data_IF_807342842658
#
_entry.id   IF_807342842658
#
_cell.length_a   1.000
_cell.length_b   1.000
_cell.length_c   1.000
_cell.angle_alpha   90.00
_cell.angle_beta   90.00
_cell.angle_gamma   90.00
#
_symmetry.space_group_name_H-M   'P 1'
#
loop_
_entity.id
_entity.type
_entity.pdbx_description
1 polymer ?
#
# COMPACT_ATOMS: atom_id res chain seq x y z
N UNK A 1 20.74 -12.67 -18.74
CA UNK A 1 19.95 -11.62 -19.32
C UNK A 1 18.58 -12.00 -20.18
N UNK A 2 17.82 -11.09 -19.65
CA UNK A 2 16.78 -11.53 -20.40
C UNK A 2 16.26 -10.65 -21.49
N UNK A 3 16.17 -11.17 -22.47
CA UNK A 3 15.76 -10.55 -23.50
C UNK A 3 14.46 -9.99 -24.02
N UNK A 4 14.39 -9.04 -24.59
CA UNK A 4 12.74 -8.70 -25.06
C UNK A 4 12.25 -9.80 -25.57
N UNK A 5 12.61 -10.76 -26.09
CA UNK A 5 12.53 -11.77 -26.86
C UNK A 5 12.04 -12.82 -25.65
N UNK A 6 13.17 -12.85 -25.08
CA UNK A 6 12.33 -14.03 -23.76
C UNK A 6 11.47 -13.51 -22.80
N UNK A 7 11.31 -11.79 -22.90
CA UNK A 7 9.79 -11.34 -22.14
C UNK A 7 8.84 -11.96 -22.88
N UNK A 8 8.64 -11.43 -24.02
CA UNK A 8 7.61 -11.51 -25.14
C UNK A 8 7.60 -13.33 -25.45
N UNK A 9 8.20 -13.93 -25.04
CA UNK A 9 7.95 -15.78 -25.31
C UNK A 9 7.38 -16.13 -24.12
N UNK A 10 7.54 -15.59 -22.92
CA UNK A 10 7.25 -15.97 -21.59
C UNK A 10 5.86 -15.13 -21.25
N UNK A 11 5.13 -14.19 -22.13
CA UNK A 11 4.11 -13.25 -21.95
C UNK A 11 3.42 -13.97 -23.08
N UNK A 12 3.96 -14.95 -24.23
CA UNK A 12 3.12 -15.40 -24.81
C UNK A 12 2.70 -16.69 -24.35
N UNK A 13 3.33 -17.42 -23.66
CA UNK A 13 3.50 -18.96 -22.64
C UNK A 13 2.94 -18.35 -21.77
N UNK A 14 2.83 -17.23 -21.11
CA UNK A 14 2.26 -17.54 -19.56
C UNK A 14 1.13 -16.85 -20.04
N UNK A 15 1.07 -15.67 -20.79
CA UNK A 15 -0.24 -15.17 -20.99
C UNK A 15 -1.53 -15.65 -20.59
N UNK A 16 -2.16 -16.95 -21.72
CA UNK A 16 -2.81 -17.68 -21.81
C UNK A 16 -3.78 -18.50 -20.34
N UNK A 17 -2.54 -18.23 -19.46
CA UNK A 17 -2.80 -18.97 -18.57
C UNK A 17 -3.23 -17.91 -17.17
N UNK A 18 -2.52 -16.98 -17.58
CA UNK A 18 -2.84 -16.13 -16.31
C UNK A 18 -3.75 -14.99 -16.63
N UNK A 19 -3.81 -14.99 -18.06
CA UNK A 19 -4.72 -13.59 -18.62
C UNK A 19 -5.99 -13.76 -17.91
N UNK A 20 -6.79 -14.87 -17.87
CA UNK A 20 -8.06 -15.34 -17.35
C UNK A 20 -8.36 -15.33 -15.92
N UNK A 21 -7.80 -15.96 -15.11
CA UNK A 21 -7.29 -16.10 -14.10
C UNK A 21 -7.28 -14.08 -13.52
N UNK A 22 -6.67 -13.40 -14.16
CA UNK A 22 -6.64 -12.57 -13.43
C UNK A 22 -7.63 -11.30 -14.26
N UNK A 23 -7.93 -11.45 -15.26
CA UNK A 23 -9.50 -10.81 -15.54
C UNK A 23 -10.74 -11.55 -14.38
N UNK A 24 -10.62 -12.63 -14.22
CA UNK A 24 -11.52 -13.39 -12.79
C UNK A 24 -11.44 -12.71 -11.85
N UNK A 25 -10.32 -12.31 -11.47
CA UNK A 25 -9.79 -11.83 -10.31
C UNK A 25 -10.41 -10.29 -10.31
N UNK A 26 -10.27 -9.17 -11.27
CA UNK A 26 -10.52 -8.12 -11.29
C UNK A 26 -11.93 -7.84 -11.36
N UNK A 27 -12.76 -9.07 -12.15
CA UNK A 27 -14.04 -8.80 -11.92
C UNK A 27 -14.56 -8.82 -10.66
N UNK A 28 -14.05 -10.20 -10.27
CA UNK A 28 -14.62 -10.95 -8.54
C UNK A 28 -14.72 -9.29 -7.76
N UNK A 29 -13.45 -8.91 -8.04
CA UNK A 29 -13.28 -7.45 -6.40
C UNK A 29 -14.01 -6.70 -7.18
N UNK A 30 -14.12 -6.30 -8.49
CA UNK A 30 -15.10 -4.77 -9.20
C UNK A 30 -16.78 -5.30 -8.35
N UNK A 31 -16.78 -6.37 -8.68
CA UNK A 31 -18.16 -6.73 -7.80
C UNK A 31 -18.83 -6.68 -7.05
N UNK A 32 -17.59 -7.39 -6.17
CA UNK A 32 -17.63 -7.13 -4.82
C UNK A 32 -17.61 -5.57 -4.23
N UNK A 33 -17.02 -4.81 -5.19
CA UNK A 33 -16.69 -3.28 -4.62
C UNK A 33 -18.26 -2.90 -5.01
N UNK A 34 -18.98 -3.07 -6.55
CA UNK A 34 -20.26 -2.03 -6.96
C UNK A 34 -21.40 -2.37 -5.44
N UNK A 35 -21.54 -3.64 -5.66
CA UNK A 35 -22.47 -4.01 -4.84
C UNK A 35 -22.59 -4.22 -3.32
N UNK A 36 -21.19 -3.20 -2.73
CA UNK A 36 -21.13 -3.37 -1.16
C UNK A 36 -21.84 -1.96 -0.68
N UNK A 37 -22.07 -1.87 0.43
CA UNK A 37 -23.24 -0.96 1.05
C UNK A 37 -22.62 0.08 1.41
N UNK A 38 -20.78 -0.15 1.73
CA UNK A 38 -20.18 0.92 2.00
C UNK A 38 -19.91 2.13 1.30
N UNK A 39 -19.81 3.18 1.15
CA UNK A 39 -19.72 4.22 0.57
C UNK A 39 -18.56 4.88 0.74
N UNK A 40 -17.82 5.36 -0.75
CA UNK A 40 -16.58 5.92 -0.92
C UNK A 40 -15.96 6.88 0.07
N UNK A 41 -15.48 6.56 0.82
CA UNK A 41 -14.53 7.82 2.07
C UNK A 41 -13.24 8.12 1.49
N UNK A 42 -12.83 9.58 1.96
CA UNK A 42 -11.50 10.21 2.29
C UNK A 42 -10.70 9.40 2.64
N UNK A 43 -9.55 9.26 1.93
CA UNK A 43 -8.25 8.68 2.99
C UNK A 43 -8.24 9.12 4.23
N UNK A 44 -7.91 7.84 5.11
CA UNK A 44 -7.58 7.83 6.52
C UNK A 44 -6.86 8.68 7.10
N UNK A 45 -5.87 9.73 7.86
CA UNK A 45 -5.34 10.05 8.53
C UNK A 45 -4.00 9.43 8.76
N UNK A 46 -4.09 7.95 9.23
CA UNK A 46 -3.42 7.05 9.55
C UNK A 46 -2.89 6.43 8.23
N UNK A 47 -3.90 6.22 6.97
CA UNK A 47 -2.95 5.91 6.14
C UNK A 47 -2.37 6.92 5.39
N UNK A 48 -2.98 7.87 5.11
CA UNK A 48 -2.22 8.91 4.15
C UNK A 48 -0.54 9.47 5.20
N UNK A 49 -0.37 8.97 6.62
CA UNK A 49 1.04 8.69 7.49
C UNK A 49 1.84 7.27 6.46
N UNK A 50 1.21 5.91 6.35
CA UNK A 50 1.65 5.46 5.66
C UNK A 50 1.88 5.67 4.29
N UNK A 51 1.04 6.31 3.45
CA UNK A 51 1.41 6.69 2.19
C UNK A 51 2.35 7.60 1.84
N UNK A 52 2.72 8.75 2.80
CA UNK A 52 3.96 9.60 3.26
C UNK A 52 5.59 8.76 3.18
N UNK A 53 5.05 7.42 4.36
CA UNK A 53 6.47 6.41 4.37
C UNK A 53 7.15 5.98 3.38
N UNK A 54 6.06 5.29 2.49
CA UNK A 54 6.37 4.69 1.16
C UNK A 54 6.72 5.64 0.04
N UNK A 55 6.08 6.90 -0.47
CA UNK A 55 6.90 8.08 -1.32
C UNK A 55 8.52 8.27 -0.45
N UNK A 56 8.13 8.51 0.53
CA UNK A 56 9.98 8.87 1.48
C UNK A 56 10.54 7.73 0.59
N UNK A 57 10.49 6.61 0.90
CA UNK A 57 11.08 5.41 0.98
C UNK A 57 11.27 5.11 -0.98
N UNK A 58 10.28 5.06 -1.43
CA UNK A 58 10.20 5.03 -2.96
C UNK A 58 11.03 6.25 -3.49
N UNK A 59 11.07 7.37 -2.98
CA UNK A 59 12.07 8.84 -3.69
C UNK A 59 13.49 8.63 -3.16
N UNK A 60 13.93 7.70 -1.77
CA UNK A 60 15.29 7.28 -1.73
C UNK A 60 15.58 6.26 -2.49
N UNK A 61 14.62 5.04 -2.87
CA UNK A 61 15.48 4.12 -3.78
C UNK A 61 15.53 4.51 -5.49
N UNK A 62 14.42 5.65 -6.03
CA UNK A 62 15.06 6.67 -6.90
C UNK A 62 16.07 7.28 -6.99
N UNK A 63 16.37 8.26 -6.08
CA UNK A 63 17.39 9.06 -6.07
C UNK A 63 19.24 7.74 -5.52
N UNK A 64 18.57 6.76 -5.32
CA UNK A 64 19.81 5.71 -5.11
C UNK A 64 20.34 5.28 -6.71
N UNK A 65 19.05 5.39 -7.56
CA UNK A 65 19.74 5.28 -8.71
C UNK A 65 20.54 5.77 -9.81
N UNK A 66 20.42 6.98 -9.09
CA UNK A 66 21.11 8.59 -10.35
C UNK A 66 22.73 8.54 -9.79
N UNK A 67 23.07 8.67 -11.23
CA UNK A 67 24.52 8.62 -11.23
C UNK A 67 25.52 9.22 -10.12
N UNK A 68 25.26 10.32 -9.38
CA UNK A 68 25.64 10.58 -8.70
C UNK A 68 26.17 9.86 -7.03
N UNK A 69 24.99 8.81 -6.88
CA UNK A 69 25.31 7.92 -5.74
C UNK A 69 25.78 6.81 -5.99
N UNK A 70 26.50 6.53 -7.00
CA UNK A 70 26.93 5.51 -7.90
C UNK A 70 28.53 5.63 -7.83
N UNK A 71 29.09 4.27 -7.50
CA UNK A 71 30.84 4.65 -7.65
C UNK A 71 31.34 5.13 -9.06
N UNK A 72 32.88 5.60 -9.41
CA UNK A 72 32.94 5.80 -11.04
C UNK A 72 33.11 4.30 -10.89
N UNK A 73 33.08 4.24 -12.65
CA UNK A 73 33.82 2.69 -13.22
C UNK A 73 35.03 3.63 -13.92
N UNK A 74 35.99 2.84 -13.59
CA UNK A 74 37.05 3.41 -14.13
C UNK A 74 37.97 3.31 -15.69
N UNK A 75 37.00 1.99 -16.03
CA UNK A 75 37.25 1.49 -18.00
C UNK A 75 36.09 2.49 -17.94
N UNK A 76 34.94 2.88 -18.08
CA UNK A 76 34.34 3.57 -18.06
C UNK A 76 34.51 4.79 -18.89
N UNK A 77 35.07 5.40 -17.31
CA UNK A 77 35.52 6.98 -17.14
C UNK A 77 36.97 7.19 -18.27
N UNK A 78 37.72 6.32 -18.51
CA UNK A 78 39.20 6.36 -19.43
C UNK A 78 38.79 5.76 -20.45
N UNK A 79 37.72 5.34 -20.66
CA UNK A 79 37.03 4.23 -22.16
C UNK A 79 38.25 3.50 -22.74
N UNK A 80 38.75 2.91 -21.37
CA UNK A 80 39.49 2.24 -21.79
C UNK A 80 39.40 0.46 -21.80
N UNK A 81 40.27 -0.37 -22.89
CA UNK A 81 39.79 -1.41 -22.62
C UNK A 81 40.17 -2.54 -21.76
N UNK A 82 39.54 -3.56 -20.95
CA UNK A 82 39.17 -4.32 -20.54
C UNK A 82 41.06 -4.91 -20.40
N UNK A 83 41.48 -5.52 -21.75
CA UNK A 83 42.37 -5.38 -21.87
C UNK A 83 43.92 -4.79 -21.59
N UNK A 84 43.60 -3.58 -20.90
CA UNK A 84 44.52 -2.38 -21.24
C UNK A 84 45.34 -2.64 -20.49
N UNK A 85 46.80 -2.38 -20.08
CA UNK A 85 47.63 -2.84 -18.98
C UNK A 85 47.38 -1.99 -17.77
N UNK A 86 47.75 -2.31 -16.71
CA UNK A 86 47.21 -1.35 -15.03
C UNK A 86 47.44 0.02 -15.47
N UNK A 87 49.08 -0.19 -15.37
CA UNK A 87 49.78 1.33 -15.42
C UNK A 87 49.49 2.02 -16.36
N UNK A 88 48.74 1.52 -17.85
CA UNK A 88 48.36 2.80 -18.71
C UNK A 88 46.77 3.29 -18.48
N UNK A 89 46.13 2.27 -18.13
CA UNK A 89 44.44 2.38 -17.56
C UNK A 89 44.76 3.42 -15.85
N UNK A 90 45.75 3.70 -15.15
CA UNK A 90 45.69 4.47 -14.03
C UNK A 90 46.45 5.82 -14.42
N UNK A 91 47.38 5.60 -15.02
CA UNK A 91 48.14 6.70 -16.02
C UNK A 91 46.61 7.87 -16.45
N UNK A 92 46.33 7.03 -17.32
CA UNK A 92 44.70 7.94 -18.26
C UNK A 92 43.83 8.33 -17.08
N UNK A 93 43.56 7.15 -16.23
CA UNK A 93 42.86 8.20 -15.04
C UNK A 93 43.06 9.52 -14.60
N UNK A 94 44.68 9.42 -13.82
CA UNK A 94 45.22 10.74 -13.41
C UNK A 94 45.32 11.95 -14.18
N UNK A 95 45.32 11.55 -16.37
CA UNK A 95 45.39 12.62 -16.88
C UNK A 95 43.80 12.37 -16.64
N UNK A 96 42.77 12.15 -16.94
CA UNK A 96 41.40 12.16 -16.61
C UNK A 96 40.63 12.93 -16.06
N UNK A 97 41.38 12.82 -14.71
CA UNK A 97 40.90 13.70 -13.43
C UNK A 97 41.77 14.88 -13.74
N UNK A 98 42.54 15.34 -14.31
CA UNK A 98 43.50 16.18 -14.57
C UNK A 98 44.78 16.49 -13.09
N UNK A 99 44.50 15.86 -12.71
CA UNK A 99 46.02 16.22 -11.30
C UNK A 99 46.97 15.46 -11.89
N UNK A 100 47.27 15.29 -12.85
CA UNK A 100 48.98 14.27 -13.22
C UNK A 100 49.11 13.45 -12.44
N UNK A 101 50.22 13.25 -11.31
CA UNK A 101 50.89 11.77 -10.81
C UNK A 101 49.60 11.99 -9.22
N UNK A 102 49.25 13.03 -9.23
CA UNK A 102 48.33 13.42 -7.82
C UNK A 102 46.68 13.31 -8.25
N UNK A 103 46.26 13.20 -9.48
CA UNK A 103 45.03 13.09 -9.39
C UNK A 103 44.23 11.39 -9.24
N UNK A 104 45.27 10.56 -8.67
CA UNK A 104 44.84 9.17 -8.21
C UNK A 104 44.61 9.25 -6.41
N UNK A 105 43.57 8.50 -6.21
CA UNK A 105 43.11 8.81 -4.97
C UNK A 105 43.41 7.69 -4.02
N UNK A 106 43.98 7.48 -2.58
CA UNK A 106 43.98 6.24 -2.03
C UNK A 106 43.26 5.43 -2.42
N UNK A 107 42.38 5.29 -2.69
CA UNK A 107 41.21 3.96 -3.05
C UNK A 107 42.00 3.35 -4.38
N UNK A 108 42.14 3.95 -5.66
CA UNK A 108 43.06 3.85 -6.66
C UNK A 108 43.86 3.39 -6.84
N UNK A 109 45.23 3.76 -5.58
CA UNK A 109 46.13 3.01 -5.06
C UNK A 109 46.01 1.73 -4.62
N UNK A 110 45.36 1.68 -4.25
CA UNK A 110 45.10 0.60 -3.58
C UNK A 110 44.06 -0.52 -4.26
N UNK A 111 43.31 -0.11 -5.32
CA UNK A 111 42.66 -1.08 -6.39
C UNK A 111 43.90 -1.66 -7.03
N UNK A 112 44.86 -0.37 -7.57
CA UNK A 112 45.26 -0.83 -8.60
C UNK A 112 46.49 -2.09 -8.64
N UNK A 113 47.20 -2.78 -7.64
CA UNK A 113 47.48 -4.15 -7.32
C UNK A 113 46.26 -4.91 -7.69
N UNK A 114 45.33 -4.87 -7.16
CA UNK A 114 44.22 -6.05 -7.00
C UNK A 114 43.85 -6.15 -8.37
N UNK A 115 43.58 -5.58 -8.90
CA UNK A 115 42.66 -5.80 -10.82
C UNK A 115 43.82 -5.68 -11.52
N UNK A 116 45.49 -6.67 -11.30
CA UNK A 116 46.10 -7.02 -12.39
C UNK A 116 46.03 -7.83 -13.10
N UNK A 117 44.95 -9.06 -12.59
CA UNK A 117 44.34 -10.16 -13.73
C UNK A 117 43.31 -9.93 -14.26
N UNK A 118 43.45 -10.80 -15.03
CA UNK A 118 42.09 -10.67 -16.37
C UNK A 118 40.58 -11.16 -15.20
N UNK A 119 40.79 -11.92 -14.62
CA UNK A 119 39.64 -12.37 -13.44
C UNK A 119 39.23 -11.51 -12.22
N UNK A 120 40.56 -10.41 -11.45
CA UNK A 120 40.02 -9.60 -10.78
C UNK A 120 39.52 -8.30 -11.50
N UNK A 121 39.85 -8.17 -12.82
CA UNK A 121 38.91 -7.31 -13.98
C UNK A 121 37.38 -7.63 -14.13
N UNK A 122 37.08 -8.76 -14.26
CA UNK A 122 35.90 -9.54 -14.52
C UNK A 122 35.49 -9.20 -12.99
N UNK A 123 35.36 -9.63 -12.02
CA UNK A 123 35.45 -9.35 -10.49
C UNK A 123 34.38 -8.41 -10.11
N UNK A 124 35.78 -7.05 -10.38
CA UNK A 124 35.83 -5.01 -10.83
C UNK A 124 33.98 -5.66 -10.97
N UNK A 125 33.84 -6.02 -12.15
CA UNK A 125 32.70 -5.35 -13.39
C UNK A 125 31.39 -6.34 -12.42
N UNK A 126 31.93 -6.85 -11.52
CA UNK A 126 30.68 -8.07 -11.11
C UNK A 126 30.28 -7.55 -9.58
N UNK A 127 30.97 -7.19 -9.03
CA UNK A 127 30.97 -6.72 -7.18
C UNK A 127 31.15 -5.03 -7.36
N UNK A 128 31.89 -4.50 -8.12
CA UNK A 128 32.38 -2.69 -7.86
C UNK A 128 33.55 -2.87 -7.17
N UNK A 129 33.86 -1.20 -7.05
CA UNK A 129 35.30 -1.04 -6.82
C UNK A 129 35.64 -1.20 -5.38
N UNK A 130 34.58 -1.19 -3.95
CA UNK A 130 34.53 -1.24 -2.92
C UNK A 130 34.93 -2.35 -2.36
N UNK A 131 34.59 -3.60 -2.59
CA UNK A 131 34.40 -5.12 -2.20
C UNK A 131 36.04 -5.19 -2.80
N UNK A 132 36.44 -4.86 -4.26
CA UNK A 132 37.57 -5.52 -4.10
C UNK A 132 38.47 -4.26 -3.72
N UNK A 133 38.46 -2.92 -3.41
CA UNK A 133 39.70 -2.32 -2.55
C UNK A 133 39.74 -2.54 -1.05
N UNK A 134 38.64 -2.74 -0.20
CA UNK A 134 38.16 -3.30 1.31
C UNK A 134 38.37 -4.49 1.44
N UNK A 135 38.41 -5.35 0.15
CA UNK A 135 38.00 -7.18 0.50
C UNK A 135 39.46 -7.35 1.31
N UNK A 136 39.68 -7.92 2.73
CA UNK A 136 41.17 -8.52 3.36
C UNK A 136 41.04 -9.95 2.86
N UNK A 137 40.41 -10.72 2.89
CA UNK A 137 40.27 -11.88 2.77
C UNK A 137 40.13 -12.69 0.88
N UNK A 138 39.76 -11.91 0.36
CA UNK A 138 38.84 -11.75 -1.07
C UNK A 138 40.02 -12.13 -2.12
N UNK A 139 39.98 -13.77 -2.47
CA UNK A 139 41.13 -14.23 -3.63
C UNK A 139 40.18 -14.42 -5.10
N UNK A 140 41.13 -13.98 -6.18
CA UNK A 140 40.54 -13.97 -7.29
C UNK A 140 39.83 -15.46 -7.88
N UNK A 141 40.65 -16.38 -7.18
CA UNK A 141 40.55 -18.25 -7.30
C UNK A 141 39.26 -18.68 -6.96
N UNK A 142 38.71 -18.02 -6.03
CA UNK A 142 37.69 -18.23 -5.02
C UNK A 142 36.45 -16.92 -5.11
N UNK A 143 35.41 -16.73 -6.45
CA UNK A 143 34.74 -16.27 -6.27
C UNK A 143 33.53 -15.40 -5.32
N UNK A 144 33.67 -16.69 -4.73
CA UNK A 144 32.01 -16.78 -3.28
C UNK A 144 33.09 -15.83 -2.22
N UNK A 145 34.25 -15.96 -1.70
CA UNK A 145 34.80 -14.88 -0.96
C UNK A 145 34.53 -13.37 -1.35
N UNK A 146 34.36 -13.06 -2.18
CA UNK A 146 33.57 -11.62 -2.74
C UNK A 146 32.47 -11.50 -2.73
N UNK A 147 31.50 -12.47 -2.34
CA UNK A 147 30.17 -12.61 -2.54
C UNK A 147 29.57 -12.41 -0.62
N UNK A 148 30.44 -13.21 -0.24
CA UNK A 148 30.79 -13.08 1.48
C UNK A 148 30.53 -11.72 2.12
N UNK A 149 31.88 -11.03 1.39
CA UNK A 149 32.13 -9.61 2.02
C UNK A 149 31.12 -8.47 1.16
N UNK A 150 30.46 -8.89 0.17
CA UNK A 150 30.18 -8.10 -0.54
C UNK A 150 28.19 -7.93 0.42
N UNK A 151 27.88 -9.11 0.80
CA UNK A 151 26.52 -9.59 1.08
C UNK A 151 25.92 -8.59 2.43
N UNK A 152 26.37 -7.84 3.03
CA UNK A 152 25.80 -6.81 3.90
C UNK A 152 25.82 -5.66 3.30
N UNK A 153 26.28 -5.20 2.62
CA UNK A 153 26.00 -4.34 1.35
C UNK A 153 25.19 -4.55 0.29
N UNK A 154 25.09 -5.99 0.04
CA UNK A 154 23.87 -5.95 -0.49
C UNK A 154 22.36 -6.10 0.43
N UNK A 155 22.35 -6.47 1.37
CA UNK A 155 21.11 -7.01 2.48
C UNK A 155 20.76 -5.50 2.90
N UNK A 156 21.83 -4.53 3.39
CA UNK A 156 21.31 -3.07 4.40
C UNK A 156 20.46 -2.39 3.60
N UNK A 157 20.08 -2.34 1.90
CA UNK A 157 19.30 -1.73 1.44
C UNK A 157 17.63 -2.31 1.65
N UNK A 158 18.07 -3.88 1.61
CA UNK A 158 16.52 -4.34 1.61
C UNK A 158 15.80 -4.65 3.25
N UNK A 159 16.97 -4.64 3.87
CA UNK A 159 16.41 -4.70 5.55
C UNK A 159 15.74 -3.12 6.02
N UNK A 160 16.48 -2.32 5.22
CA UNK A 160 16.02 -0.35 5.49
C UNK A 160 14.74 -0.66 4.36
N UNK A 161 14.30 -1.45 3.29
CA UNK A 161 13.31 -1.31 2.62
C UNK A 161 12.05 -2.10 3.72
N UNK A 162 12.20 -3.05 3.41
CA UNK A 162 11.47 -3.87 4.95
C UNK A 162 10.46 -3.45 5.52
N UNK A 163 12.22 -2.61 6.60
CA UNK A 163 11.45 -1.66 7.92
C UNK A 163 10.83 -0.54 7.17
N UNK A 164 10.79 -0.15 6.20
CA UNK A 164 10.30 1.18 5.25
C UNK A 164 8.93 0.45 5.74
N UNK A 165 8.33 -0.63 4.91
CA UNK A 165 7.14 -1.81 4.15
C UNK A 165 6.77 -2.10 5.59
N UNK A 166 7.27 -2.62 6.46
CA UNK A 166 7.35 -3.32 7.68
C UNK A 166 6.05 -2.07 8.99
N UNK A 167 6.90 -1.10 8.84
CA UNK A 167 6.55 0.45 8.99
C UNK A 167 5.19 0.83 8.52
N UNK A 168 5.18 1.12 7.42
CA UNK A 168 3.46 1.40 6.87
C UNK A 168 2.44 0.36 6.94
N UNK A 169 2.84 -0.93 7.19
CA UNK A 169 1.77 -1.61 7.10
C UNK A 169 1.46 -2.20 8.50
N UNK A 170 2.34 -1.21 9.31
CA UNK A 170 1.96 -1.76 11.12
C UNK A 170 0.38 -1.47 11.63
N UNK A 171 -0.10 -1.97 12.46
CA UNK A 171 -1.09 -1.63 12.95
C UNK A 171 -1.22 0.18 13.96
N UNK A 172 0.09 0.69 14.33
CA UNK A 172 0.86 1.98 14.88
C UNK A 172 0.61 3.21 13.83
N UNK A 173 0.79 2.84 13.10
CA UNK A 173 0.88 3.67 11.42
C UNK A 173 -0.45 3.81 10.85
N UNK A 174 -0.77 2.68 10.22
CA UNK A 174 -2.07 2.41 9.21
C UNK A 174 -3.66 2.03 9.96
N UNK A 175 -2.67 1.00 10.83
CA UNK A 175 -4.48 1.06 11.78
C UNK A 175 -4.68 -0.19 11.10
N UNK A 176 -5.90 -0.87 11.30
CA UNK A 176 -6.57 -2.11 10.79
C UNK A 176 -6.33 -2.12 9.19
N UNK A 177 -6.40 -0.55 8.11
CA UNK A 177 -5.81 -0.72 7.10
C UNK A 177 -5.17 -1.42 6.98
N UNK A 178 -3.59 -1.11 6.97
CA UNK A 178 -2.33 -1.27 6.99
C UNK A 178 -2.00 -3.39 6.86
N UNK A 179 -2.60 -3.20 8.16
CA UNK A 179 -2.28 -4.97 8.90
C UNK A 179 -2.53 -5.70 7.81
N UNK A 180 -3.56 -5.84 7.55
CA UNK A 180 -4.05 -6.76 6.22
C UNK A 180 -3.24 -7.35 5.10
N UNK A 181 -2.20 -5.98 5.31
CA UNK A 181 -1.44 -6.56 3.62
C UNK A 181 -0.14 -6.41 3.90
N UNK A 182 0.36 -6.56 5.48
CA UNK A 182 1.72 -6.91 5.86
C UNK A 182 2.60 -7.85 5.54
N UNK A 183 1.50 -9.08 5.63
CA UNK A 183 2.03 -10.54 4.82
C UNK A 183 2.69 -10.42 3.49
N UNK A 184 1.72 -9.61 2.38
CA UNK A 184 2.02 -9.44 1.46
C UNK A 184 2.90 -8.23 1.19
N UNK A 185 3.27 -7.49 1.79
CA UNK A 185 4.11 -6.32 1.53
C UNK A 185 5.24 -7.27 1.90
N UNK A 186 5.51 -7.86 3.14
CA UNK A 186 6.69 -8.65 3.24
C UNK A 186 7.38 -9.68 2.54
N UNK A 187 6.39 -10.29 1.64
CA UNK A 187 6.34 -11.28 0.87
C UNK A 187 7.25 -10.44 -0.35
N UNK A 188 6.82 -9.19 -0.94
CA UNK A 188 7.05 -8.83 -1.54
C UNK A 188 8.84 -8.07 -1.60
N UNK A 189 8.99 -7.66 -0.49
CA UNK A 189 10.07 -7.15 -0.01
C UNK A 189 11.13 -8.28 0.04
N UNK A 190 10.42 -9.46 0.72
CA UNK A 190 11.63 -10.71 0.72
C UNK A 190 12.05 -11.45 -0.69
N UNK A 191 10.79 -11.33 -1.47
CA UNK A 191 11.06 -11.42 -3.01
C UNK A 191 11.90 -10.74 -3.84
N UNK A 192 11.97 -9.04 -3.54
CA UNK A 192 12.84 -8.45 -4.52
C UNK A 192 14.02 -8.51 -3.96
N UNK A 193 14.48 -8.47 -2.44
CA UNK A 193 15.46 -9.14 -1.83
C UNK A 193 16.02 -10.70 -2.85
N UNK A 194 15.56 -11.67 -2.26
CA UNK A 194 15.97 -13.11 -2.86
C UNK A 194 16.20 -13.07 -4.68
N UNK A 195 15.34 -11.97 -5.30
CA UNK A 195 15.97 -11.64 -7.00
C UNK A 195 17.06 -10.95 -7.09
N UNK A 196 17.40 -10.25 -6.13
CA UNK A 196 18.96 -9.55 -6.58
C UNK A 196 19.83 -11.08 -5.61
N UNK A 197 19.90 -11.75 -4.94
CA UNK A 197 20.84 -12.54 -4.25
C UNK A 197 21.11 -13.29 -5.41
N UNK A 198 20.11 -14.24 -6.28
CA UNK A 198 19.74 -15.18 -7.22
C UNK A 198 20.41 -14.42 -8.20
N UNK A 199 19.99 -13.12 -8.54
CA UNK A 199 20.81 -12.40 -9.96
C UNK A 199 22.85 -12.48 -9.45
N UNK A 200 23.00 -12.23 -8.67
CA UNK A 200 24.50 -12.42 -7.75
C UNK A 200 24.83 -13.67 -8.51
N UNK A 201 24.32 -14.77 -7.47
CA UNK A 201 24.84 -15.81 -7.76
C UNK A 201 24.69 -16.93 -9.07
N UNK A 202 23.72 -16.51 -9.87
CA UNK A 202 23.94 -16.80 -11.21
C UNK A 202 24.21 -16.50 -12.35
N UNK A 203 24.80 -15.13 -11.92
CA UNK A 203 25.41 -14.58 -13.16
C UNK A 203 27.21 -15.18 -13.16
N UNK A 204 27.42 -15.64 -14.46
CA UNK A 204 28.53 -15.54 -14.87
C UNK A 204 29.49 -14.80 -15.20
N UNK A 205 30.27 -14.21 -13.81
CA UNK A 205 30.89 -13.10 -13.85
C UNK A 205 32.42 -12.91 -14.85
N UNK A 206 32.69 -14.18 -15.68
CA UNK A 206 33.76 -14.45 -16.72
C UNK A 206 33.10 -13.19 -17.70
N UNK A 207 32.13 -13.39 -18.46
CA UNK A 207 30.83 -12.89 -19.59
C UNK A 207 32.06 -11.67 -20.80
N UNK A 208 32.33 -10.96 -19.25
CA UNK A 208 33.13 -9.70 -19.55
C UNK A 208 34.80 -9.87 -19.99
N UNK A 209 35.12 -11.32 -20.52
CA UNK A 209 36.13 -11.62 -20.57
C UNK A 209 36.51 -11.71 -22.21
N UNK A 210 35.18 -11.83 -23.13
CA UNK A 210 34.82 -11.98 -24.27
C UNK A 210 34.96 -10.59 -25.41
N UNK A 211 34.80 -9.10 -24.04
CA UNK A 211 34.48 -8.03 -24.56
C UNK A 211 35.84 -7.37 -25.17
N UNK A 212 35.88 -7.00 -26.46
CA UNK A 212 36.81 -6.52 -26.72
C UNK A 212 36.87 -5.23 -27.10
N UNK A 213 35.42 -4.55 -27.07
CA UNK A 213 35.34 -2.77 -27.25
C UNK A 213 35.05 -2.52 -25.94
N UNK A 214 34.45 -1.17 -25.31
CA UNK A 214 34.41 -0.53 -24.09
C UNK A 214 32.74 -0.68 -24.37
N UNK A 215 31.87 -0.68 -25.44
CA UNK A 215 30.50 -0.69 -25.52
C UNK A 215 29.62 -1.74 -25.23
N UNK A 216 31.13 -2.42 -25.44
CA UNK A 216 30.53 -4.31 -25.38
C UNK A 216 30.25 -4.85 -23.41
N UNK A 217 30.76 -3.73 -23.06
CA UNK A 217 31.00 -4.21 -21.44
C UNK A 217 29.35 -4.45 -20.46
N UNK A 218 29.58 -5.46 -19.84
CA UNK A 218 28.25 -5.79 -18.97
C UNK A 218 28.12 -4.97 -17.88
N UNK A 219 28.00 -3.60 -17.56
CA UNK A 219 28.36 -2.82 -16.63
C UNK A 219 27.04 -3.67 -14.97
N UNK A 220 27.43 -4.76 -15.01
CA UNK A 220 26.66 -5.64 -13.85
C UNK A 220 26.24 -4.81 -12.95
N UNK A 221 26.90 -4.74 -11.43
CA UNK A 221 27.43 -3.91 -10.34
C UNK A 221 26.34 -2.72 -10.55
N UNK A 222 26.43 -1.93 -11.29
CA UNK A 222 26.12 -0.30 -11.33
C UNK A 222 24.64 -0.77 -11.89
N UNK A 223 24.22 -1.99 -13.11
CA UNK A 223 23.71 -2.61 -13.37
C UNK A 223 22.16 -2.64 -12.26
N UNK A 224 22.81 -3.63 -11.35
CA UNK A 224 22.11 -3.98 -10.15
C UNK A 224 21.58 -2.97 -9.28
N UNK A 225 22.11 -2.30 -8.81
CA UNK A 225 21.98 -1.21 -7.99
C UNK A 225 20.80 -0.07 -8.51
N UNK A 226 20.45 0.15 -9.67
CA UNK A 226 19.51 0.74 -10.78
C UNK A 226 18.35 -0.48 -10.74
N UNK A 227 18.32 -1.68 -10.70
CA UNK A 227 17.33 -2.87 -11.00
C UNK A 227 16.61 -2.88 -9.48
N UNK A 228 17.68 -2.81 -8.67
CA UNK A 228 17.25 -2.68 -6.95
C UNK A 228 16.57 -1.02 -6.76
N UNK A 229 17.09 -0.30 -6.97
CA UNK A 229 16.17 0.92 -6.38
C UNK A 229 14.69 0.92 -7.60
N UNK A 230 14.63 0.22 -8.70
CA UNK A 230 13.79 0.44 -9.54
C UNK A 230 12.61 -0.66 -8.51
N UNK A 231 12.92 -2.02 -8.99
CA UNK A 231 11.97 -2.95 -7.78
C UNK A 231 11.81 -2.74 -6.57
N UNK A 232 12.51 -1.49 -5.83
CA UNK A 232 11.99 -1.14 -4.96
C UNK A 232 11.43 -0.20 -4.83
N UNK A 233 10.91 0.60 -5.90
CA UNK A 233 10.24 1.65 -5.78
C UNK A 233 8.72 1.68 -6.44
N UNK A 234 8.70 0.13 -7.67
CA UNK A 234 7.63 -0.12 -7.85
C UNK A 234 6.95 -1.04 -7.07
N UNK A 235 7.68 -1.58 -5.61
CA UNK A 235 7.28 -2.46 -4.64
C UNK A 235 6.32 -1.47 -3.55
N UNK A 236 6.90 -0.51 -3.79
CA UNK A 236 6.27 0.78 -2.82
C UNK A 236 5.11 1.40 -3.82
N UNK A 237 4.71 1.99 -4.75
CA UNK A 237 3.81 1.81 -5.71
C UNK A 237 2.63 0.95 -5.50
N UNK A 238 2.80 -0.45 -5.69
CA UNK A 238 2.00 -1.33 -5.69
C UNK A 238 1.31 -0.88 -4.21
N UNK A 239 2.31 -1.21 -3.09
CA UNK A 239 1.62 -1.29 -1.63
C UNK A 239 0.97 0.04 -1.40
N UNK A 240 1.52 1.54 -1.67
CA UNK A 240 0.50 3.13 -1.37
C UNK A 240 -0.69 2.65 -2.21
N UNK A 241 -0.76 1.93 -3.97
CA UNK A 241 -2.23 1.92 -4.23
C UNK A 241 -3.14 0.66 -3.67
N UNK A 242 -2.64 -0.48 -3.12
CA UNK A 242 -2.95 -1.10 -2.72
C UNK A 242 -3.74 -0.83 -0.63
N UNK A 243 -2.90 -0.17 -0.72
CA UNK A 243 -3.67 1.03 0.63
C UNK A 243 -4.46 2.02 0.28
N UNK A 244 -4.30 2.56 -0.74
CA UNK A 244 -5.05 4.09 -1.01
C UNK A 244 -6.70 3.56 -1.55
N UNK A 245 -6.55 2.44 -2.60
CA UNK A 245 -7.75 1.78 -2.46
C UNK A 245 -8.72 0.98 -1.70
N UNK A 246 -8.16 0.39 -0.94
CA UNK A 246 -8.34 -0.19 -0.10
C UNK A 246 -8.97 0.57 1.22
N UNK A 247 -8.79 1.36 1.54
CA UNK A 247 -9.04 2.07 2.73
C UNK A 247 -10.02 3.62 2.14
N UNK A 248 -9.97 3.91 1.23
CA UNK A 248 -11.43 5.08 0.37
C UNK A 248 -12.86 3.54 0.01
N UNK A 249 -12.41 2.80 0.11
CA UNK A 249 -13.36 1.88 -0.52
C UNK A 249 -13.57 1.85 -1.87
N UNK A 250 -11.79 2.06 -2.78
CA UNK A 250 -12.34 2.19 -3.69
C UNK A 250 -12.31 0.68 -4.69
N UNK A 251 -11.66 -0.08 -4.05
CA UNK A 251 -11.36 -1.59 -4.61
C UNK A 251 -10.86 -2.46 -2.72
N UNK A 252 -11.31 -3.29 -3.02
CA UNK A 252 -10.97 -4.36 -2.31
C UNK A 252 -11.94 -4.08 -0.66
N UNK A 253 -13.12 -3.63 -0.75
CA UNK A 253 -13.73 -3.25 0.44
C UNK A 253 -14.30 -4.31 1.39
N UNK A 254 -13.31 -4.27 2.77
CA UNK A 254 -13.69 -5.02 3.53
C UNK A 254 -14.96 -4.75 4.65
N UNK A 255 -16.01 -5.33 4.33
CA UNK A 255 -17.92 -4.60 5.48
C UNK A 255 -16.76 -5.08 6.29
N UNK A 256 -17.64 -4.25 7.30
CA UNK A 256 -17.12 -4.48 8.71
C UNK A 256 -17.88 -5.88 10.03
N UNK A 257 -16.72 -5.97 10.98
CA UNK A 257 -17.36 -7.84 11.04
C UNK A 257 -18.91 -7.45 11.74
N UNK A 258 -18.85 -8.93 11.71
CA UNK A 258 -20.76 -8.84 12.60
C UNK A 258 -20.77 -8.60 13.96
N UNK A 259 -19.68 -8.32 14.53
CA UNK A 259 -19.19 -8.29 15.85
C UNK A 259 -19.44 -6.36 15.95
N UNK A 260 -18.56 -5.55 14.89
CA UNK A 260 -18.38 -4.35 14.92
C UNK A 260 -19.93 -4.02 14.07
N UNK A 261 -20.93 -4.16 13.63
CA UNK A 261 -22.26 -4.18 13.33
C UNK A 261 -23.17 -3.92 14.72
N UNK A 262 -22.90 -5.29 15.35
CA UNK A 262 -23.80 -5.51 17.29
C UNK A 262 -23.40 -4.10 17.59
N UNK A 263 -21.79 -4.17 17.96
CA UNK A 263 -21.45 -2.63 18.60
C UNK A 263 -22.28 -1.13 17.80
N UNK A 264 -22.10 -0.93 16.69
CA UNK A 264 -22.49 -0.10 16.16
C UNK A 264 -24.21 0.45 16.80
N UNK A 265 -24.82 -0.89 16.33
CA UNK A 265 -26.24 -1.22 16.84
C UNK A 265 -26.69 -0.78 18.38
N UNK A 266 -25.49 -1.50 18.86
CA UNK A 266 -26.09 -1.12 20.35
C UNK A 266 -25.40 -0.18 20.71
N UNK A 267 -24.25 0.69 20.64
CA UNK A 267 -23.94 2.08 21.05
C UNK A 267 -25.45 2.75 20.24
N UNK A 268 -25.94 3.00 19.33
CA UNK A 268 -27.28 3.81 19.08
C UNK A 268 -28.32 3.56 19.46
N UNK A 269 -28.43 2.15 19.54
CA UNK A 269 -29.80 1.22 20.90
C UNK A 269 -29.61 2.38 22.30
N UNK A 270 -28.38 2.10 22.79
CA UNK A 270 -28.01 2.98 24.10
C UNK A 270 -28.18 4.29 23.89
N UNK A 271 -27.67 5.00 23.06
CA UNK A 271 -27.93 6.58 22.82
C UNK A 271 -29.42 6.78 22.88
N UNK A 272 -30.73 5.99 22.52
CA UNK A 272 -31.71 6.12 22.01
C UNK A 272 -32.54 5.68 23.75
N UNK A 273 -32.04 4.72 24.12
CA UNK A 273 -32.45 4.36 25.75
C UNK A 273 -32.25 5.76 26.51
N UNK A 274 -30.87 6.39 26.34
CA UNK A 274 -30.68 7.36 26.96
C UNK A 274 -31.77 8.84 27.41
N UNK A 275 -32.01 9.15 25.38
CA UNK A 275 -32.83 9.86 25.60
C UNK A 275 -34.38 9.63 25.80
N UNK A 276 -34.57 8.43 25.74
CA UNK A 276 -36.19 8.23 25.88
C UNK A 276 -36.24 7.87 27.65
N UNK A 277 -35.35 7.42 28.27
CA UNK A 277 -35.15 7.33 29.99
C UNK A 277 -35.40 9.24 30.55
N UNK A 278 -34.75 10.32 29.82
CA UNK A 278 -34.60 11.32 30.08
C UNK A 278 -35.81 12.11 29.90
N UNK A 279 -36.18 11.70 28.76
CA UNK A 279 -37.69 12.06 28.33
C UNK A 279 -38.63 11.50 29.40
N UNK A 280 -38.32 10.73 29.66
CA UNK A 280 -39.38 9.82 30.78
C UNK A 280 -39.34 10.61 32.16
N UNK A 281 -38.20 10.70 32.38
CA UNK A 281 -38.32 11.64 33.86
C UNK A 281 -38.39 13.32 33.43
N UNK A 282 -38.25 14.02 32.31
CA UNK A 282 -38.87 15.37 31.96
C UNK A 282 -40.63 14.72 32.23
N UNK A 283 -40.99 14.46 31.46
CA UNK A 283 -42.40 14.16 31.33
C UNK A 283 -43.06 13.63 32.58
N UNK A 284 -42.32 12.88 33.63
CA UNK A 284 -43.01 12.62 35.40
C UNK A 284 -42.29 14.30 36.32
N UNK A 285 -41.46 15.13 35.62
CA UNK A 285 -41.22 16.04 36.28
C UNK A 285 -42.43 17.33 35.76
N UNK A 286 -42.76 17.21 34.56
CA UNK A 286 -43.85 18.37 34.01
C UNK A 286 -44.96 17.44 34.60
N UNK A 287 -45.14 16.57 34.83
CA UNK A 287 -46.62 15.99 35.55
C UNK A 287 -46.84 16.49 36.93
N UNK A 288 -45.73 16.18 37.45
CA UNK A 288 -45.49 16.48 39.01
C UNK A 288 -45.36 17.80 39.23
N UNK A 289 -44.81 19.01 38.41
CA UNK A 289 -45.13 20.50 38.56
C UNK A 289 -46.69 20.90 38.40
N UNK A 290 -47.06 21.52 39.06
CA UNK A 290 -48.00 21.78 38.86
C UNK A 290 -48.39 23.39 37.89
N UNK A 291 -47.22 23.80 37.59
CA UNK A 291 -47.25 25.16 37.13
C UNK A 291 -47.06 24.28 35.69
N UNK A 292 -45.79 23.68 35.40
CA UNK A 292 -45.32 22.99 34.27
C UNK A 292 -46.60 22.57 33.90
N UNK A 293 -47.46 21.76 34.26
CA UNK A 293 -48.33 20.67 33.72
C UNK A 293 -49.71 21.57 33.18
N UNK A 294 -49.84 22.82 34.32
CA UNK A 294 -50.81 23.79 33.33
C UNK A 294 -50.78 24.37 31.97
N UNK A 295 -49.37 24.59 32.00
CA UNK A 295 -49.17 25.16 30.67
C UNK A 295 -49.03 24.76 29.52
N UNK A 296 -48.76 22.95 29.87
CA UNK A 296 -49.00 22.25 28.95
C UNK A 296 -50.31 21.57 28.65
N UNK A 297 -51.06 21.48 29.29
CA UNK A 297 -52.60 21.43 29.14
C UNK A 297 -52.94 22.82 28.58
N UNK A 298 -52.68 23.75 28.74
CA UNK A 298 -53.00 25.27 27.83
C UNK A 298 -52.80 25.46 26.83
N UNK A 299 -51.09 24.76 26.60
CA UNK A 299 -50.27 24.40 25.17
C UNK A 299 -51.55 23.81 24.54
N UNK A 300 -51.67 22.00 24.45
CA UNK A 300 -52.63 21.53 23.99
C UNK A 300 -54.01 21.53 23.67
N UNK A 301 -54.83 22.44 24.69
CA UNK A 301 -56.25 23.07 24.30
C UNK A 301 -55.66 23.99 23.09
N UNK A 302 -55.32 24.91 23.34
CA UNK A 302 -54.36 26.50 22.28
C UNK A 302 -54.13 25.46 20.71
N UNK A 303 -53.73 24.97 20.64
CA UNK A 303 -52.85 23.73 19.72
C UNK A 303 -54.15 23.06 19.18
N UNK A 304 -55.46 22.53 19.78
CA UNK A 304 -56.57 21.48 19.50
C UNK A 304 -57.42 22.87 18.72
N UNK A 305 -57.44 23.68 19.48
CA UNK A 305 -58.30 24.97 18.91
C UNK A 305 -57.48 25.53 17.57
N UNK A 306 -56.53 25.89 17.46
CA UNK A 306 -55.51 26.57 16.52
C UNK A 306 -55.60 25.77 15.16
N UNK A 307 -55.32 24.08 15.52
CA UNK A 307 -55.54 23.39 14.18
C UNK A 307 -57.23 23.07 14.39
N UNK A 308 -58.16 23.05 15.19
CA UNK A 308 -59.61 23.22 14.47
C UNK A 308 -59.79 24.23 13.53
N UNK A 309 -59.13 25.48 13.83
CA UNK A 309 -60.14 26.39 13.33
C UNK A 309 -58.79 26.36 12.11
N UNK A 310 -58.06 25.82 11.82
CA UNK A 310 -57.21 25.76 10.40
C UNK A 310 -57.74 24.75 9.82
N UNK A 311 -58.46 23.80 10.52
CA UNK A 311 -59.29 22.40 9.50
C UNK A 311 -60.60 23.40 9.50
N UNK A 312 -60.94 23.90 10.07
CA UNK A 312 -62.57 24.79 9.20
C UNK A 312 -62.22 25.50 8.18
N UNK A 313 -60.95 25.69 7.68
CA UNK A 313 -61.05 26.79 6.15
C UNK A 313 -61.10 25.86 5.66
N UNK A 314 -62.29 25.53 4.90
CA UNK A 314 -62.55 25.31 3.57
C UNK A 314 -60.81 24.98 2.57
N UNK A 315 -60.55 25.79 2.32
CA UNK A 315 -58.94 25.88 1.67
C UNK A 315 -58.04 24.86 1.77
N UNK A 316 -58.03 24.76 3.23
CA UNK A 316 -57.08 23.49 3.92
C UNK A 316 -57.55 22.03 3.80
N UNK A 317 -59.33 22.42 4.14
CA UNK A 317 -59.90 20.96 4.19
C UNK A 317 -59.97 20.54 2.56
N UNK A 318 -59.95 21.00 1.97
CA UNK A 318 -60.12 20.64 0.19
C UNK A 318 -58.45 20.58 -0.33
N UNK A 319 -57.50 21.14 0.27
CA UNK A 319 -56.09 20.82 0.06
C UNK A 319 -55.74 19.61 0.38
N UNK A 320 -56.20 19.65 1.80
CA UNK A 320 -55.70 18.18 2.52
C UNK A 320 -56.47 16.83 2.14
N UNK A 321 -57.80 16.85 1.80
CA UNK A 321 -58.78 16.23 1.02
C UNK A 321 -57.72 15.61 -0.38
N UNK A 322 -57.24 16.99 -0.98
CA UNK A 322 -57.05 16.59 -2.44
C UNK A 322 -55.67 15.66 -2.10
N UNK A 323 -54.67 16.12 -1.22
CA UNK A 323 -53.26 15.25 -0.82
C UNK A 323 -53.77 14.14 -0.61
N UNK A 324 -54.54 13.84 0.65
CA UNK A 324 -54.96 12.33 0.96
C UNK A 324 -55.53 11.77 -0.44
N UNK A 325 -56.35 12.40 -1.67
CA UNK A 325 -57.20 10.93 -2.94
C UNK A 325 -56.12 11.27 -3.66
N UNK A 326 -54.93 12.46 -4.41
CA UNK A 326 -54.51 12.16 -5.08
C UNK A 326 -52.53 11.38 -5.08
N UNK A 327 -52.35 11.47 -3.21
CA UNK A 327 -51.08 10.59 -3.29
C UNK A 327 -50.62 9.72 -1.93
N UNK A 328 -52.24 9.77 -1.07
CA UNK A 328 -51.51 8.49 -0.06
C UNK A 328 -52.80 7.79 -0.20
N UNK A 329 -52.80 6.45 -0.66
CA UNK A 329 -53.07 5.26 -0.99
C UNK A 329 -53.54 4.62 1.40
N UNK A 330 -54.92 5.46 1.45
CA UNK A 330 -55.33 5.17 2.85
C UNK A 330 -55.33 3.75 3.40
N UNK A 331 -55.55 2.68 3.20
CA UNK A 331 -55.79 1.41 2.66
C UNK A 331 -54.29 0.97 3.25
N UNK A 332 -53.30 1.22 2.59
CA UNK A 332 -51.84 0.82 2.62
C UNK A 332 -51.38 1.18 4.06
N UNK A 333 -51.51 2.56 4.12
CA UNK A 333 -51.06 3.30 5.27
C UNK A 333 -51.52 2.22 6.20
N UNK A 334 -52.77 2.07 6.53
CA UNK A 334 -53.55 1.50 7.53
C UNK A 334 -53.01 0.02 7.48
N UNK A 335 -52.30 -0.89 6.24
CA UNK A 335 -51.73 -1.99 6.12
C UNK A 335 -50.64 -2.05 6.80
N UNK A 336 -49.67 -1.19 6.79
CA UNK A 336 -48.38 -0.74 7.09
C UNK A 336 -47.90 -0.41 8.62
N UNK A 337 -49.19 0.09 8.81
CA UNK A 337 -48.97 0.95 10.39
C UNK A 337 -49.42 -0.26 11.05
N UNK A 338 -50.67 -0.69 10.62
CA UNK A 338 -51.01 -3.01 10.99
C UNK A 338 -49.91 -3.78 11.26
N UNK A 339 -49.15 -3.96 10.62
CA UNK A 339 -47.79 -4.61 10.21
C UNK A 339 -47.12 -3.96 10.94
N UNK A 340 -46.97 -2.91 11.28
CA UNK A 340 -46.12 -1.78 12.33
C UNK A 340 -45.84 -2.57 13.63
N UNK A 341 -47.32 -1.89 13.83
CA UNK A 341 -48.06 -2.71 15.12
C UNK A 341 -47.85 -4.01 15.55
N UNK A 342 -48.36 -5.21 14.51
CA UNK A 342 -47.87 -6.40 15.13
C UNK A 342 -46.60 -6.67 15.28
N UNK A 343 -45.79 -6.11 14.52
CA UNK A 343 -43.98 -6.59 14.49
C UNK A 343 -43.69 -5.50 15.98
N UNK A 344 -44.54 -5.17 16.76
CA UNK A 344 -43.92 -4.40 18.15
C UNK A 344 -44.41 -5.50 18.85
N UNK A 345 -45.41 -6.08 18.67
CA UNK A 345 -46.22 -7.14 19.95
C UNK A 345 -45.80 -8.33 19.86
N UNK A 346 -45.28 -9.15 18.83
CA UNK A 346 -44.61 -10.00 18.79
C UNK A 346 -43.06 -9.51 18.96
N UNK A 347 -42.61 -10.04 20.57
CA UNK A 347 -41.94 -10.75 20.87
C UNK A 347 -42.01 -10.26 22.62
N UNK A 348 -42.24 -11.39 23.68
CA UNK A 348 -42.50 -11.69 24.90
C UNK A 348 -42.06 -13.52 24.45
N UNK A 349 -41.12 -14.47 24.28
CA UNK A 349 -41.29 -15.80 24.37
C UNK A 349 -39.93 -16.69 23.63
N UNK A 350 -39.02 -16.23 24.70
CA UNK A 350 -37.69 -17.44 24.05
C UNK A 350 -38.02 -19.01 24.57
N UNK A 351 -39.10 -19.20 23.05
CA UNK A 351 -38.95 -20.95 23.18
C UNK A 351 -38.36 -22.07 22.49
N UNK A 352 -37.91 -22.41 23.25
CA UNK A 352 -36.65 -23.52 23.05
C UNK A 352 -37.13 -24.40 22.37
N UNK A 353 -36.10 -24.74 20.73
CA UNK A 353 -36.69 -25.48 20.25
C UNK A 353 -37.00 -26.98 20.27
N UNK A 354 -37.69 -27.70 20.19
CA UNK A 354 -37.65 -29.22 20.68
C UNK A 354 -36.82 -30.23 19.71
N UNK A 355 -36.39 -30.75 20.82
CA UNK A 355 -35.48 -31.86 19.89
C UNK A 355 -36.67 -33.11 19.55
N UNK A 356 -36.59 -33.37 17.99
CA UNK A 356 -36.95 -34.64 17.49
C UNK A 356 -35.47 -34.94 16.87
#
# INVERSE_FOLDING_TARGET
MVSLTTIKTLGFALGPLFLPKAISWYNTVRIKTQTSPVPIQPTPKPVSRALNILFFSALTALLSTLPYFSPENIFHTTQSRIQTPNDVLFTRLAAVRGGGPNGLTDADNTLRPKIASMDARCLYFHYGPDVLTNCPFCISDDPMTYLYYALPSLAVPHILHLLALGLATSSLVAGKYGNKWRTMAAGIGVGVAAFEVYAYLTYDWQVNKRAVQPSEYILFYWRMRTVRGIGMCIADAIMASLLYLSSTNRMFVTPPSVAERTEVALETLEHARGKINILGIVRNSVARDEGLRRRTEAYWVREGKVMGEVMDEREVVEGVKAALEGRVQIAKVEEDARRFADGLVVHPSMGVPPTV
#
